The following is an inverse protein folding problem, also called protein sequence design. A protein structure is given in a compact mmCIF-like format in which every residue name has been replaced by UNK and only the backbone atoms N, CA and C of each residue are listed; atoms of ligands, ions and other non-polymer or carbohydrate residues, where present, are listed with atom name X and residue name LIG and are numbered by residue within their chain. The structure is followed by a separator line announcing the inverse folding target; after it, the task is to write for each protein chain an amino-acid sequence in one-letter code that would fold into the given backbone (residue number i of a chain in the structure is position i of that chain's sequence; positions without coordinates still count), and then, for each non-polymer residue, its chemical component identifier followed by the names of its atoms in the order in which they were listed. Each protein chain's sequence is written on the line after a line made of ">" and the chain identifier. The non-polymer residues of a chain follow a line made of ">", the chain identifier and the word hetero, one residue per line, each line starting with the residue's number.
data_IF_050000378330
#
_entry.id   IF_050000378330
#
_cell.length_a   1.000
_cell.length_b   1.000
_cell.length_c   1.000
_cell.angle_alpha   90.00
_cell.angle_beta   90.00
_cell.angle_gamma   90.00
#
_symmetry.space_group_name_H-M   'P 1'
#
loop_
_entity.id
_entity.type
_entity.pdbx_description
1 polymer ?
#
# COMPACT_ATOMS: atom_id res chain seq x y z
N UNK A 1 -9.11 3.06 16.92
CA UNK A 1 -9.18 2.04 15.67
C UNK A 1 -10.00 3.20 14.27
N UNK A 2 -10.80 4.04 14.42
CA UNK A 2 -11.83 5.01 13.14
C UNK A 2 -10.61 5.13 12.29
N UNK A 3 -9.35 6.28 13.07
CA UNK A 3 -8.42 6.70 12.45
C UNK A 3 -7.50 5.99 11.84
N UNK A 4 -7.41 4.56 11.76
CA UNK A 4 -6.15 3.78 11.26
C UNK A 4 -6.87 3.06 10.19
N UNK A 5 -6.53 2.79 8.92
CA UNK A 5 -6.66 1.87 7.96
C UNK A 5 -5.37 1.13 7.99
N UNK A 6 -5.31 -0.44 7.51
CA UNK A 6 -4.21 -1.12 7.69
C UNK A 6 -4.53 -2.31 6.41
N UNK A 7 -3.26 -2.68 5.68
CA UNK A 7 -3.34 -3.38 4.40
C UNK A 7 -2.11 -4.29 4.49
N UNK A 8 -3.00 -5.69 4.83
CA UNK A 8 -2.29 -6.79 5.39
C UNK A 8 -1.37 -7.17 3.93
N UNK A 9 -0.32 -7.88 4.37
CA UNK A 9 0.76 -8.25 3.16
C UNK A 9 -0.26 -9.67 2.50
N UNK A 10 -0.85 -10.05 2.85
CA UNK A 10 -1.90 -11.43 2.42
C UNK A 10 -3.58 -11.16 2.44
N UNK A 11 -3.57 -9.78 2.13
CA UNK A 11 -4.88 -8.98 2.10
C UNK A 11 -5.95 -9.12 3.38
N UNK A 12 -5.47 -10.32 3.98
CA UNK A 12 -6.37 -10.61 5.01
C UNK A 12 -8.12 -9.95 5.02
N UNK A 13 -8.40 -10.85 3.63
CA UNK A 13 -9.68 -10.67 3.33
C UNK A 13 -10.88 -11.94 4.17
N UNK A 14 -11.85 -12.04 4.81
CA UNK A 14 -12.52 -13.15 5.07
C UNK A 14 -13.21 -13.74 3.69
N UNK A 15 -12.83 -14.78 3.72
CA UNK A 15 -13.27 -15.80 2.17
C UNK A 15 -14.24 -16.05 2.20
N UNK A 16 -15.20 -16.38 3.50
CA UNK A 16 -17.07 -16.48 3.59
C UNK A 16 -17.86 -14.88 3.26
N UNK A 17 -16.85 -14.46 3.07
CA UNK A 17 -17.91 -12.58 2.88
C UNK A 17 -17.26 -12.24 1.14
N UNK A 18 -18.46 -11.80 0.27
CA UNK A 18 -17.89 -11.47 -0.78
C UNK A 18 -17.30 -9.99 -0.93
N UNK A 19 -16.54 -9.08 -1.84
CA UNK A 19 -16.20 -7.98 -2.38
C UNK A 19 -16.88 -6.87 -0.94
N UNK A 20 -18.43 -6.83 -1.56
CA UNK A 20 -18.75 -5.56 -0.60
C UNK A 20 -19.18 -5.85 0.76
N UNK A 21 -19.25 -6.82 1.45
CA UNK A 21 -19.45 -7.07 3.09
C UNK A 21 -17.82 -7.15 3.20
N UNK A 22 -16.58 -7.39 2.53
CA UNK A 22 -15.30 -7.33 2.91
C UNK A 22 -15.13 -6.06 3.67
N UNK A 23 -15.33 -4.83 2.53
CA UNK A 23 -15.17 -3.62 2.44
C UNK A 23 -16.30 -2.96 3.87
N UNK A 24 -17.62 -3.41 3.51
CA UNK A 24 -18.51 -3.22 4.81
C UNK A 24 -18.30 -3.41 6.06
N UNK A 25 -17.11 -3.99 6.07
CA UNK A 25 -16.86 -4.78 7.41
C UNK A 25 -16.23 -3.61 8.56
N UNK A 26 -15.68 -2.66 8.48
CA UNK A 26 -14.76 -1.51 9.24
C UNK A 26 -16.60 -0.79 9.39
N UNK A 27 -17.12 -0.51 8.37
CA UNK A 27 -18.55 0.41 9.21
C UNK A 27 -19.50 -0.28 10.08
N UNK A 28 -19.55 -1.49 9.68
CA UNK A 28 -20.41 -2.13 10.51
C UNK A 28 -20.14 -2.42 11.52
N UNK A 29 -18.85 -2.23 12.10
CA UNK A 29 -17.85 -2.76 13.40
C UNK A 29 -17.93 -1.58 14.09
N UNK A 30 -17.70 0.11 13.39
CA UNK A 30 -17.34 1.02 14.04
C UNK A 30 -18.33 2.03 13.75
N UNK A 31 -19.25 1.89 13.64
CA UNK A 31 -20.26 3.16 12.67
C UNK A 31 -21.54 2.66 13.19
N UNK A 32 -22.82 3.42 13.31
CA UNK A 32 -24.26 3.08 13.31
C UNK A 32 -24.85 3.52 12.24
N UNK A 33 -24.09 3.78 11.14
CA UNK A 33 -24.85 4.27 9.61
C UNK A 33 -25.79 3.41 9.14
N UNK A 34 -26.73 4.19 9.06
CA UNK A 34 -27.88 3.08 7.72
C UNK A 34 -27.39 2.23 6.76
N UNK A 35 -27.97 1.35 6.78
CA UNK A 35 -27.48 0.23 5.61
C UNK A 35 -27.36 0.83 4.12
N UNK A 36 -28.10 1.90 3.86
CA UNK A 36 -28.16 2.95 2.40
C UNK A 36 -26.49 3.32 2.57
N UNK A 37 -26.52 4.14 3.53
CA UNK A 37 -25.35 5.27 4.00
C UNK A 37 -23.81 4.12 3.64
N UNK A 38 -23.99 2.97 4.21
CA UNK A 38 -22.86 2.07 4.13
C UNK A 38 -22.62 1.48 2.84
N UNK A 39 -24.08 1.16 1.97
CA UNK A 39 -23.69 0.59 0.77
C UNK A 39 -23.15 2.22 0.04
N UNK A 40 -23.54 3.31 -0.44
CA UNK A 40 -23.19 4.46 -0.82
C UNK A 40 -21.67 4.46 -0.67
N UNK A 41 -21.05 4.10 0.66
CA UNK A 41 -19.77 4.53 0.99
C UNK A 41 -19.02 2.94 0.60
N UNK A 42 -19.50 2.06 0.27
CA UNK A 42 -18.47 0.56 -0.57
C UNK A 42 -18.75 1.20 -1.44
N UNK A 43 -19.96 1.34 -2.70
CA UNK A 43 -19.95 1.73 -3.91
C UNK A 43 -18.86 2.28 -4.48
N UNK A 44 -18.63 3.88 -3.54
CA UNK A 44 -17.67 4.76 -3.66
C UNK A 44 -16.31 4.39 -3.49
N UNK A 45 -16.59 3.71 -2.42
CA UNK A 45 -14.48 3.01 -2.34
C UNK A 45 -14.12 2.15 -3.47
N UNK A 46 -15.18 1.01 -3.27
CA UNK A 46 -15.17 0.24 -4.58
C UNK A 46 -15.33 1.07 -6.23
N UNK A 47 -15.77 2.06 -6.35
CA UNK A 47 -15.24 2.33 -7.85
C UNK A 47 -13.88 3.07 -7.75
N UNK A 48 -13.67 3.37 -6.91
CA UNK A 48 -12.22 4.37 -6.69
C UNK A 48 -11.23 3.23 -7.03
N UNK A 49 -11.12 2.30 -6.51
CA UNK A 49 -10.06 1.05 -6.66
C UNK A 49 -10.38 0.42 -8.12
N UNK A 50 -10.85 0.79 -8.87
CA UNK A 50 -11.71 -0.07 -9.93
C UNK A 50 -12.19 -0.98 -9.71
N UNK A 51 -12.99 -1.28 -9.26
CA UNK A 51 -13.47 -2.99 -8.74
C UNK A 51 -14.94 -2.55 -8.82
N UNK A 52 -15.80 -1.77 -9.95
CA UNK A 52 -16.58 -1.77 -10.66
C UNK A 52 -17.20 -2.98 -11.00
N UNK A 53 -18.58 -3.30 -10.26
CA UNK A 53 -19.55 -4.83 -10.36
C UNK A 53 -18.73 -6.03 -9.99
N UNK A 54 -17.64 -5.75 -9.06
CA UNK A 54 -17.07 -6.94 -8.12
C UNK A 54 -18.15 -7.33 -6.88
N UNK A 55 -18.83 -6.65 -6.33
CA UNK A 55 -19.04 -6.61 -5.64
C UNK A 55 -20.09 -7.95 -4.65
N UNK A 56 -20.50 -8.61 -5.67
CA UNK A 56 -20.66 -9.95 -5.11
C UNK A 56 -19.88 -11.53 -5.33
N UNK A 57 -18.98 -10.96 -5.56
CA UNK A 57 -17.89 -11.98 -5.66
C UNK A 57 -17.31 -12.17 -4.90
N UNK A 58 -16.78 -13.30 -4.27
CA UNK A 58 -15.49 -13.89 -3.20
C UNK A 58 -14.31 -13.50 -3.06
N UNK A 59 -13.91 -13.45 -2.33
CA UNK A 59 -12.16 -13.36 -2.57
C UNK A 59 -11.59 -14.29 -3.96
N UNK A 60 -12.16 -15.71 -3.81
CA UNK A 60 -11.39 -17.11 -4.64
C UNK A 60 -12.04 -16.52 -6.37
N UNK A 61 -12.98 -15.68 -6.45
CA UNK A 61 -13.18 -15.65 -7.91
C UNK A 61 -12.45 -14.44 -8.53
N UNK A 62 -11.68 -13.89 -7.41
CA UNK A 62 -10.92 -12.14 -7.91
C UNK A 62 -9.59 -13.12 -8.34
N UNK A 63 -8.69 -12.03 -8.85
CA UNK A 63 -7.12 -11.93 -9.19
C UNK A 63 -6.51 -11.71 -7.84
N UNK A 64 -5.13 -11.82 -7.52
CA UNK A 64 -4.28 -11.38 -6.46
C UNK A 64 -4.51 -9.38 -6.41
N UNK A 65 -4.38 -9.02 -7.32
CA UNK A 65 -4.22 -7.81 -7.73
C UNK A 65 -5.52 -6.91 -7.35
N UNK A 66 -6.88 -7.74 -7.80
CA UNK A 66 -7.94 -7.09 -7.35
C UNK A 66 -8.01 -7.57 -5.78
N UNK A 67 -7.70 -8.67 -4.72
CA UNK A 67 -7.60 -8.96 -3.72
C UNK A 67 -6.99 -7.20 -2.77
N UNK A 68 -5.93 -7.28 -3.53
CA UNK A 68 -5.17 -5.84 -2.90
C UNK A 68 -6.16 -4.93 -2.88
N UNK A 69 -6.67 -4.57 -4.18
CA UNK A 69 -7.49 -3.18 -4.07
C UNK A 69 -8.73 -3.45 -3.31
N UNK A 70 -9.08 -4.25 -3.01
CA UNK A 70 -10.38 -4.93 -2.02
C UNK A 70 -9.94 -4.47 -0.73
N UNK A 71 -8.83 -4.57 -0.16
CA UNK A 71 -8.32 -4.60 0.88
C UNK A 71 -7.50 -3.14 1.11
N UNK A 72 -6.92 -2.44 0.06
CA UNK A 72 -7.44 -1.42 -0.09
C UNK A 72 -8.25 -0.36 0.31
N UNK A 73 -9.62 -0.79 -0.56
CA UNK A 73 -10.65 -0.23 -0.52
C UNK A 73 -11.27 -0.43 1.07
N UNK A 74 -11.04 -1.68 1.60
CA UNK A 74 -12.10 -1.63 3.40
C UNK A 74 -10.88 -0.99 3.96
N UNK A 75 -9.68 -0.74 3.78
CA UNK A 75 -8.68 0.20 4.89
C UNK A 75 -9.14 1.46 4.63
N UNK A 76 -9.64 2.14 3.69
CA UNK A 76 -10.14 3.73 3.42
C UNK A 76 -11.61 3.80 3.57
N UNK A 77 -12.13 3.16 3.78
CA UNK A 77 -13.88 3.09 3.76
C UNK A 77 -14.06 3.91 5.04
N UNK A 78 -13.33 4.01 6.24
CA UNK A 78 -14.01 5.01 7.29
C UNK A 78 -12.99 6.71 7.62
N UNK A 79 -12.64 6.46 5.88
CA UNK A 79 -11.73 7.58 6.15
C UNK A 79 -10.51 8.23 7.41
N UNK A 80 -9.44 6.93 7.16
CA UNK A 80 -8.47 7.51 8.20
C UNK A 80 -7.45 8.22 8.20
N UNK A 81 -6.67 8.76 8.86
CA UNK A 81 -5.90 9.66 9.11
C UNK A 81 -4.86 9.12 8.43
N UNK A 82 -4.41 8.04 9.05
CA UNK A 82 -3.28 7.10 8.80
C UNK A 82 -3.47 5.70 8.12
N UNK A 83 -2.77 5.88 7.33
CA UNK A 83 -3.00 4.03 6.37
C UNK A 83 -0.93 3.83 6.79
N UNK A 84 -1.25 2.19 7.21
CA UNK A 84 -0.17 1.15 7.05
C UNK A 84 -0.57 0.00 6.13
N UNK A 85 0.38 -0.13 5.38
CA UNK A 85 0.77 -0.80 4.35
C UNK A 85 1.58 -1.84 4.96
N UNK A 86 1.61 -3.61 4.75
CA UNK A 86 2.17 -3.98 5.28
C UNK A 86 2.65 -5.03 3.85
N UNK A 87 3.90 -5.10 3.31
CA UNK A 87 3.89 -5.74 1.96
C UNK A 87 2.99 -5.67 1.05
N UNK A 88 2.78 -4.49 0.55
CA UNK A 88 1.47 -4.03 -0.27
C UNK A 88 1.85 -4.59 -1.71
N UNK A 89 2.80 -5.01 -2.52
CA UNK A 89 2.77 -5.56 -3.40
C UNK A 89 3.33 -7.12 -3.57
N UNK A 90 3.73 -7.44 -2.22
CA UNK A 90 3.90 -8.78 -2.55
C UNK A 90 3.06 -9.88 -2.73
N UNK A 91 3.74 -11.31 -3.90
CA UNK A 91 3.06 -12.18 -4.65
C UNK A 91 2.41 -11.30 -5.78
N UNK A 92 2.79 -10.02 -6.24
CA UNK A 92 2.39 -9.95 -7.57
C UNK A 92 2.45 -9.35 -8.97
N UNK A 93 2.57 -9.39 -9.55
CA UNK A 93 3.78 -9.41 -10.97
C UNK A 93 3.99 -7.63 -10.76
N UNK A 94 5.21 -7.53 -11.70
CA UNK A 94 5.81 -5.86 -11.33
C UNK A 94 5.00 -5.02 -11.98
N UNK A 95 4.15 -5.07 -13.22
CA UNK A 95 3.10 -4.29 -13.89
C UNK A 95 2.02 -4.16 -12.35
N UNK A 96 1.06 -5.41 -11.97
CA UNK A 96 0.45 -4.97 -10.99
C UNK A 96 0.83 -4.28 -9.97
N UNK A 97 2.31 -4.67 -9.86
CA UNK A 97 2.97 -4.03 -8.17
C UNK A 97 2.80 -2.46 -8.44
N UNK A 98 3.19 -1.93 -9.79
CA UNK A 98 3.51 -0.50 -9.82
C UNK A 98 1.81 -0.09 -9.76
N UNK A 99 1.47 -0.26 -10.58
CA UNK A 99 -0.56 -0.01 -10.33
C UNK A 99 -0.97 -0.01 -8.88
N UNK A 100 -0.38 -1.02 -7.80
CA UNK A 100 -1.09 -0.94 -6.35
C UNK A 100 -0.42 0.22 -5.66
N UNK A 101 1.39 0.73 -5.96
CA UNK A 101 2.11 1.37 -5.62
C UNK A 101 1.45 3.02 -5.75
N UNK A 102 1.23 3.10 -7.48
CA UNK A 102 0.37 4.32 -7.90
C UNK A 102 -1.38 4.38 -7.08
N UNK A 103 -1.58 3.75 -6.64
CA UNK A 103 -2.99 3.70 -6.23
C UNK A 103 -3.08 3.76 -4.88
N UNK A 104 -2.02 3.58 -3.72
CA UNK A 104 -1.54 4.14 -2.57
C UNK A 104 -1.19 5.38 -2.46
N UNK A 105 -0.27 5.93 -3.29
CA UNK A 105 0.39 7.58 -3.07
C UNK A 105 -1.18 8.03 -3.69
N UNK A 106 -1.71 7.69 -4.91
CA UNK A 106 -2.93 8.55 -5.02
C UNK A 106 -3.77 8.94 -3.98
N UNK A 107 -3.98 7.72 -3.18
CA UNK A 107 -5.56 7.90 -2.21
C UNK A 107 -4.55 8.63 -0.93
N UNK A 108 -3.15 8.16 -0.97
CA UNK A 108 -2.36 8.83 0.13
C UNK A 108 -2.53 10.77 0.17
N UNK A 109 -2.55 10.90 -1.15
CA UNK A 109 -2.38 12.42 -1.62
C UNK A 109 -4.22 13.13 -1.54
N UNK A 110 -4.83 12.26 -1.97
CA UNK A 110 -6.43 12.43 -2.30
C UNK A 110 -7.38 12.48 -0.94
N UNK A 111 -6.72 12.04 -0.10
CA UNK A 111 -7.62 11.97 0.87
C UNK A 111 -6.72 12.16 2.24
N UNK A 112 -5.89 13.04 1.54
CA UNK A 112 -4.90 13.92 2.89
C UNK A 112 -4.55 12.99 4.27
N UNK A 113 -4.14 11.49 3.74
CA UNK A 113 -3.34 10.24 4.78
C UNK A 113 -2.19 10.81 4.58
N UNK A 114 -1.85 10.42 6.02
CA UNK A 114 -0.35 9.89 6.46
C UNK A 114 -0.38 8.30 6.35
N UNK A 115 0.86 7.99 4.99
CA UNK A 115 1.02 6.43 4.85
C UNK A 115 2.38 5.84 5.11
N UNK A 116 2.47 4.82 6.34
CA UNK A 116 3.20 4.26 5.97
C UNK A 116 3.44 2.99 5.41
N UNK A 117 4.26 2.97 4.17
CA UNK A 117 4.56 1.41 3.71
C UNK A 117 5.71 0.66 4.56
N UNK A 118 5.81 -0.59 4.36
CA UNK A 118 6.90 -1.17 4.92
C UNK A 118 6.79 -2.62 3.79
N UNK A 119 8.03 -2.22 3.44
CA UNK A 119 8.53 -2.99 2.16
C UNK A 119 10.02 -3.19 2.16
N UNK A 120 10.62 -4.17 1.53
CA UNK A 120 12.02 -4.33 0.78
C UNK A 120 12.04 -4.31 -0.30
N UNK A 121 10.91 -3.77 -1.23
CA UNK A 121 10.95 -4.23 -2.73
C UNK A 121 11.94 -2.42 -3.15
N UNK A 122 12.79 -2.38 -3.59
CA UNK A 122 13.45 -1.06 -3.31
C UNK A 122 12.35 -0.39 -4.69
N UNK A 123 11.75 -0.76 -5.65
CA UNK A 123 10.84 0.33 -6.31
C UNK A 123 10.02 0.58 -6.29
N UNK A 124 9.10 0.10 -5.25
CA UNK A 124 8.05 0.58 -4.66
C UNK A 124 8.90 1.42 -3.42
N UNK A 125 9.60 1.50 -3.03
CA UNK A 125 10.49 2.56 -2.29
C UNK A 125 11.23 3.63 -3.36
N UNK A 126 11.66 3.28 -4.32
CA UNK A 126 11.45 4.91 -5.63
C UNK A 126 10.32 5.35 -6.23
N UNK A 127 9.45 4.73 -6.32
CA UNK A 127 8.34 5.22 -6.71
C UNK A 127 7.38 6.02 -6.07
N UNK A 128 7.24 5.57 -4.78
CA UNK A 128 6.37 6.13 -3.86
C UNK A 128 6.85 6.57 -2.93
N UNK A 129 8.18 6.60 -2.37
CA UNK A 129 8.72 6.99 -1.22
C UNK A 129 9.24 8.61 -0.90
N UNK A 130 8.68 9.01 0.46
CA UNK A 130 8.85 10.57 -0.09
C UNK A 130 9.79 10.85 1.09
N UNK A 131 10.16 10.30 2.52
CA UNK A 131 10.73 9.96 3.73
C UNK A 131 10.58 8.02 3.92
N UNK A 132 11.99 7.69 4.10
CA UNK A 132 12.63 6.35 3.89
C UNK A 132 13.25 6.17 5.05
N UNK A 133 13.23 5.42 6.19
CA UNK A 133 13.72 4.77 7.10
C UNK A 133 14.04 3.47 7.12
N UNK A 134 15.33 3.17 7.27
CA UNK A 134 15.62 2.15 6.74
C UNK A 134 16.15 0.95 8.01
N UNK A 135 15.67 0.12 8.31
CA UNK A 135 15.95 -0.65 9.50
C UNK A 135 16.92 -1.93 9.38
N UNK A 136 17.61 -1.98 10.38
CA UNK A 136 18.91 -3.27 10.27
C UNK A 136 18.82 -3.98 11.23
N UNK A 137 18.48 -4.89 12.06
CA UNK A 137 18.81 -5.52 13.18
C UNK A 137 17.94 -4.85 14.41
N UNK A 138 16.84 -4.34 13.99
CA UNK A 138 15.57 -3.97 14.95
C UNK A 138 16.06 -2.49 15.18
N UNK A 139 16.62 -1.96 14.42
CA UNK A 139 17.43 -0.39 14.89
C UNK A 139 17.05 0.42 14.00
N UNK A 140 17.23 1.88 14.14
CA UNK A 140 17.15 2.98 12.92
C UNK A 140 18.27 2.49 12.27
N UNK A 141 18.86 1.84 11.00
CA UNK A 141 20.15 2.37 10.44
C UNK A 141 20.85 3.44 9.83
N UNK A 142 19.34 3.92 8.94
CA UNK A 142 19.31 5.43 8.21
C UNK A 142 18.13 5.75 7.84
N UNK A 143 17.64 7.34 7.87
CA UNK A 143 16.95 7.65 6.90
C UNK A 143 17.13 9.05 6.54
N UNK A 144 16.50 9.31 5.43
CA UNK A 144 16.36 10.07 4.29
C UNK A 144 15.56 10.18 3.47
N UNK A 145 15.74 10.89 2.00
CA UNK A 145 14.99 11.02 0.95
C UNK A 145 15.50 9.76 -0.16
N UNK A 146 14.87 9.70 -1.11
CA UNK A 146 15.10 8.63 -2.23
C UNK A 146 15.84 9.26 -2.92
N UNK A 147 16.46 10.75 -3.21
CA UNK A 147 17.85 11.35 -3.99
C UNK A 147 18.57 11.44 -3.17
N UNK A 148 18.66 10.85 -1.45
CA UNK A 148 19.48 10.67 -0.88
C UNK A 148 20.14 9.46 -0.66
N UNK A 149 19.70 8.54 -1.13
CA UNK A 149 19.64 7.23 -1.18
C UNK A 149 20.34 7.03 -1.62
N UNK A 150 21.10 7.66 -2.51
CA UNK A 150 21.68 6.94 -3.82
C UNK A 150 23.07 8.07 -3.81
N UNK A 151 23.56 8.95 -2.98
CA UNK A 151 24.19 9.92 -2.44
C UNK A 151 25.16 9.40 -0.92
N UNK A 152 24.05 8.42 -0.15
CA UNK A 152 24.56 8.24 1.13
C UNK A 152 26.25 7.32 1.05
N UNK A 153 26.67 6.87 2.00
CA UNK A 153 27.90 6.26 2.68
C UNK A 153 27.32 4.76 3.31
N UNK A 154 26.36 5.39 3.90
CA UNK A 154 25.77 3.92 5.38
C UNK A 154 25.97 2.58 4.63
N UNK A 155 26.72 2.37 5.10
CA UNK A 155 27.15 0.79 4.77
C UNK A 155 25.76 -0.11 5.08
N UNK A 156 24.96 0.16 5.62
CA UNK A 156 23.72 -0.63 5.45
C UNK A 156 23.31 -0.71 4.37
N UNK A 157 22.56 0.85 3.56
CA UNK A 157 22.23 1.12 2.57
C UNK A 157 22.73 0.31 1.26
N UNK A 158 24.09 0.71 1.38
CA UNK A 158 24.99 0.39 0.47
C UNK A 158 25.06 -1.50 0.34
N UNK A 159 24.94 -2.03 1.47
CA UNK A 159 24.99 -4.08 1.39
C UNK A 159 23.63 -3.89 1.51
N UNK A 160 22.74 -3.32 0.95
CA UNK A 160 20.88 -3.70 0.78
C UNK A 160 20.76 -3.24 -0.44
N UNK A 161 21.04 -1.97 -1.04
CA UNK A 161 20.16 -1.39 -1.53
C UNK A 161 21.13 -1.32 -3.11
N UNK A 162 22.56 -1.43 -3.08
CA UNK A 162 23.79 -2.15 -4.09
C UNK A 162 23.90 -3.48 -4.41
N UNK A 163 23.20 -4.23 -3.74
CA UNK A 163 22.86 -5.51 -3.98
C UNK A 163 22.90 -5.98 -5.68
N UNK A 164 21.89 -5.27 -6.36
CA UNK A 164 21.62 -5.53 -7.49
C UNK A 164 22.43 -4.26 -8.02
N UNK A 165 23.25 -4.87 -9.46
CA UNK A 165 23.86 -4.61 -10.53
C UNK A 165 22.98 -2.71 -11.44
N UNK A 166 21.69 -2.83 -11.04
CA UNK A 166 20.94 -2.10 -11.80
C UNK A 166 20.98 -0.75 -11.03
N UNK A 167 21.32 -0.73 -9.56
CA UNK A 167 20.69 0.12 -8.36
C UNK A 167 22.65 1.14 -8.74
N UNK A 168 23.70 -0.38 -8.53
CA UNK A 168 25.22 0.14 -8.86
C UNK A 168 24.88 1.47 -9.69
N UNK A 169 24.70 1.48 -11.31
CA UNK A 169 24.55 1.64 -11.90
C UNK A 169 23.88 3.60 -12.27
N UNK A 170 22.61 3.09 -11.55
CA UNK A 170 22.14 4.28 -10.99
C UNK A 170 22.36 5.09 -10.02
N UNK A 171 23.23 4.53 -9.45
CA UNK A 171 24.26 5.41 -8.39
C UNK A 171 25.05 5.83 -9.03
N UNK A 172 25.95 5.36 -10.13
CA UNK A 172 27.17 5.77 -10.32
C UNK A 172 27.04 7.30 -11.63
N UNK A 173 25.76 7.16 -11.68
CA UNK A 173 24.98 8.05 -12.43
C UNK A 173 25.16 9.68 -11.52
N UNK A 174 24.32 9.20 -10.55
CA UNK A 174 23.79 9.99 -9.42
C UNK A 174 25.55 10.98 -8.83
N UNK A 175 26.13 10.49 -9.03
CA UNK A 175 27.76 10.65 -8.25
C UNK A 175 28.14 11.60 -9.82
N UNK A 176 28.07 11.24 -10.80
CA UNK A 176 29.18 12.23 -11.79
C UNK A 176 27.90 13.33 -12.23
N UNK A 177 26.57 13.58 -11.44
CA UNK A 177 26.00 15.00 -11.54
C UNK A 177 26.52 15.83 -10.27
#
# INVERSE_FOLDING_TARGET
>A
RTEIGMLFQGSALFDSMTVAENVAFPLRMFTNDSKLKIQKRVDFVLERVNLVGAHKKLPSEISGGMQKRVAIARAIVNNPKYLFCDEPNSGLDPNTAILIDNLIKEITVEYDITTVVNTHDMNSVMEIGDNILFLKNGLKAWQGSKEEIFRTDNEAIVEFVYSSELFKKVREAYLKE
#
